data_IF_095370129471
#
_entry.id   IF_095370129471
#
_cell.length_a   1.000
_cell.length_b   1.000
_cell.length_c   1.000
_cell.angle_alpha   90.00
_cell.angle_beta   90.00
_cell.angle_gamma   90.00
#
_symmetry.space_group_name_H-M   'P 1'
#
loop_
_entity.id
_entity.type
_entity.pdbx_description
1 polymer ?
#
# COMPACT_ATOMS: atom_id res chain seq x y z
N UNK A 1 -20.74 13.95 2.05
CA UNK A 1 -21.42 14.11 0.78
C UNK A 1 -20.39 13.78 -0.66
N UNK A 2 -19.07 14.05 -0.33
CA UNK A 2 -18.11 13.95 -1.39
C UNK A 2 -18.15 12.04 -1.90
N UNK A 3 -18.18 11.82 -0.68
CA UNK A 3 -17.53 10.12 -0.34
C UNK A 3 -17.94 9.24 -1.33
N UNK A 4 -19.42 9.76 -1.36
CA UNK A 4 -20.97 9.18 -1.91
C UNK A 4 -20.89 9.46 -3.24
N UNK A 5 -20.75 10.17 -3.81
CA UNK A 5 -20.20 10.57 -5.33
C UNK A 5 -18.90 10.15 -6.07
N UNK A 6 -17.87 9.88 -5.26
CA UNK A 6 -16.66 9.04 -5.98
C UNK A 6 -17.19 7.40 -5.69
N UNK A 7 -18.05 7.47 -5.06
CA UNK A 7 -18.12 5.49 -4.47
C UNK A 7 -19.12 5.08 -6.09
N UNK A 8 -20.16 5.97 -6.65
CA UNK A 8 -20.80 6.03 -7.62
C UNK A 8 -20.39 6.33 -8.61
N UNK A 9 -19.72 6.81 -9.07
CA UNK A 9 -18.88 7.61 -10.28
C UNK A 9 -17.51 6.45 -10.81
N UNK A 10 -16.78 6.42 -9.80
CA UNK A 10 -15.88 5.32 -9.85
C UNK A 10 -15.67 3.95 -9.42
N UNK A 11 -16.11 2.83 -9.78
CA UNK A 11 -15.71 1.54 -9.58
C UNK A 11 -14.19 1.51 -8.21
N UNK A 12 -14.66 0.69 -6.95
CA UNK A 12 -13.29 0.46 -6.22
C UNK A 12 -12.46 0.38 -6.81
N UNK A 13 -11.81 -0.33 -7.80
CA UNK A 13 -10.50 -0.94 -7.88
C UNK A 13 -10.16 1.03 -8.76
N UNK A 14 -10.97 1.62 -9.14
CA UNK A 14 -10.32 2.95 -9.67
C UNK A 14 -9.92 3.31 -8.51
N UNK A 15 -10.84 3.85 -7.52
CA UNK A 15 -10.58 4.39 -6.27
C UNK A 15 -9.54 4.07 -5.94
N UNK A 16 -9.14 2.98 -5.71
CA UNK A 16 -7.82 2.42 -5.29
C UNK A 16 -6.60 2.28 -5.71
N UNK A 17 -6.32 2.51 -7.27
CA UNK A 17 -5.67 2.81 -8.34
C UNK A 17 -5.37 4.36 -8.12
N UNK A 18 -5.56 4.88 -7.85
CA UNK A 18 -5.66 6.72 -7.74
C UNK A 18 -5.30 6.96 -6.03
N UNK A 19 -5.43 6.06 -5.16
CA UNK A 19 -4.91 6.34 -4.22
C UNK A 19 -4.20 5.70 -4.07
N UNK A 20 -3.40 4.69 -4.43
CA UNK A 20 -2.16 3.83 -4.60
C UNK A 20 -0.96 5.35 -5.09
N UNK A 21 -1.61 5.63 -6.19
CA UNK A 21 -0.83 6.81 -6.74
C UNK A 21 -0.38 7.79 -6.43
N UNK A 22 -1.36 8.49 -5.60
CA UNK A 22 -1.10 9.72 -4.96
C UNK A 22 -0.48 9.24 -3.45
N UNK A 23 -1.17 8.50 -2.99
CA UNK A 23 -0.07 7.78 -1.25
C UNK A 23 1.50 8.33 -1.20
N UNK A 24 1.35 9.12 -0.33
CA UNK A 24 2.84 9.03 0.02
C UNK A 24 3.80 7.48 1.01
N UNK A 25 4.32 6.81 -0.34
CA UNK A 25 4.93 5.89 -0.02
C UNK A 25 6.46 5.77 0.68
N UNK A 26 6.89 7.10 1.13
CA UNK A 26 8.45 7.68 1.67
C UNK A 26 8.23 9.36 1.66
N UNK A 27 9.53 9.57 1.98
CA UNK A 27 10.02 11.07 2.12
C UNK A 27 10.35 11.25 0.86
N UNK A 28 9.26 12.35 0.76
CA UNK A 28 9.42 12.77 -1.39
C UNK A 28 8.57 11.96 -1.97
N UNK A 29 8.41 10.84 -2.00
CA UNK A 29 8.06 9.82 -2.90
C UNK A 29 6.78 9.48 -2.96
N UNK A 30 6.01 9.80 -4.04
CA UNK A 30 4.54 9.85 -4.26
C UNK A 30 3.99 8.61 -5.00
N UNK A 31 3.22 7.80 -4.67
CA UNK A 31 3.05 6.25 -5.63
C UNK A 31 3.77 4.90 -4.78
N UNK A 32 2.90 4.20 -5.18
CA UNK A 32 3.57 2.66 -5.13
C UNK A 32 4.40 2.27 -6.11
N UNK A 33 4.70 2.57 -7.21
CA UNK A 33 5.93 2.01 -8.44
C UNK A 33 6.75 2.98 -8.09
N UNK A 34 7.09 4.40 -7.23
CA UNK A 34 7.86 5.12 -7.42
C UNK A 34 7.98 4.45 -5.82
N UNK A 35 8.07 4.24 -5.18
CA UNK A 35 8.38 3.46 -3.68
C UNK A 35 9.01 2.03 -3.96
N UNK A 36 8.41 1.21 -4.90
CA UNK A 36 8.83 0.18 -5.12
C UNK A 36 10.02 0.22 -5.82
N UNK A 37 10.39 1.25 -6.86
CA UNK A 37 11.60 1.27 -7.46
C UNK A 37 12.86 1.99 -6.32
N UNK A 38 12.25 2.98 -5.75
CA UNK A 38 13.21 3.55 -4.63
C UNK A 38 13.75 2.56 -3.53
N UNK A 39 12.95 1.70 -2.82
CA UNK A 39 13.33 0.99 -1.95
C UNK A 39 13.78 -0.37 -2.28
N UNK A 40 13.09 -1.02 -3.50
CA UNK A 40 13.47 -2.44 -4.22
C UNK A 40 13.91 -3.00 -5.26
N UNK A 41 14.41 -1.55 -5.86
CA UNK A 41 15.06 -1.68 -6.90
C UNK A 41 14.23 -2.25 -8.33
N UNK A 42 12.96 -2.47 -7.91
CA UNK A 42 12.13 -2.90 -9.09
C UNK A 42 10.63 -2.50 -9.01
N UNK A 43 9.82 -2.96 -9.98
CA UNK A 43 8.88 -1.69 -10.22
C UNK A 43 7.67 -2.98 -8.91
N UNK A 44 6.42 -1.97 -8.68
CA UNK A 44 5.10 -2.69 -8.01
C UNK A 44 4.82 -3.94 -8.59
N UNK A 45 4.88 -4.24 -9.82
CA UNK A 45 4.06 -5.60 -10.30
C UNK A 45 4.77 -6.20 -9.73
N UNK A 46 6.69 -6.42 -9.21
CA UNK A 46 7.33 -7.84 -9.00
C UNK A 46 7.33 -7.66 -6.93
N UNK A 47 6.62 -6.78 -6.43
CA UNK A 47 6.47 -6.88 -5.36
C UNK A 47 5.84 -8.05 -4.27
N UNK A 48 6.81 -8.37 -3.82
CA UNK A 48 6.12 -9.79 -2.66
C UNK A 48 5.36 -9.03 -1.49
N UNK A 49 4.59 -9.75 -1.21
CA UNK A 49 3.83 -9.19 -0.44
C UNK A 49 4.66 -9.02 0.89
N UNK A 50 5.70 -9.53 1.70
CA UNK A 50 6.31 -8.76 2.46
C UNK A 50 6.96 -7.22 2.13
N UNK A 51 7.26 -7.30 1.13
CA UNK A 51 7.37 -5.70 0.57
C UNK A 51 6.62 -4.87 0.71
N UNK A 52 5.40 -5.13 -0.11
CA UNK A 52 4.09 -4.29 -0.15
C UNK A 52 3.60 -3.79 0.93
N UNK A 53 3.80 -5.00 2.50
CA UNK A 53 3.40 -4.68 3.64
C UNK A 53 4.23 -3.83 4.00
N UNK A 54 5.18 -3.67 3.92
CA UNK A 54 6.41 -2.57 4.27
C UNK A 54 6.26 -1.41 4.04
N UNK A 55 5.90 -0.88 2.82
CA UNK A 55 5.38 -0.22 2.10
C UNK A 55 4.31 0.37 2.56
N UNK A 56 3.00 -0.32 3.03
CA UNK A 56 2.00 -0.19 3.53
C UNK A 56 1.77 0.68 4.93
N UNK A 57 3.06 -0.03 5.70
CA UNK A 57 3.26 0.35 6.75
C UNK A 57 4.03 2.04 6.83
N UNK A 58 4.26 2.07 6.16
CA UNK A 58 4.59 3.69 6.03
C UNK A 58 3.62 4.77 5.64
N UNK A 59 2.77 4.39 5.21
CA UNK A 59 1.75 4.95 4.94
C UNK A 59 0.99 5.72 5.76
N UNK A 60 0.88 4.93 7.31
CA UNK A 60 0.22 5.95 8.42
C UNK A 60 0.78 6.59 9.19
N UNK A 61 2.08 7.41 8.92
CA UNK A 61 2.97 8.22 9.65
C UNK A 61 4.15 8.45 8.63
N UNK A 62 4.12 9.25 7.18
CA UNK A 62 5.19 9.76 6.39
C UNK A 62 5.62 10.93 7.03
N UNK A 63 5.81 11.27 7.89
CA UNK A 63 6.72 12.75 8.50
C UNK A 63 7.89 12.12 9.02
N UNK A 64 7.62 11.05 9.82
CA UNK A 64 8.91 10.55 10.43
C UNK A 64 9.78 9.49 10.70
N UNK A 65 9.55 8.92 9.22
CA UNK A 65 9.73 7.42 8.76
C UNK A 65 10.31 7.19 7.47
N UNK A 66 11.47 7.41 7.34
CA UNK A 66 12.53 6.86 6.24
C UNK A 66 12.12 5.47 6.26
N UNK A 67 11.61 5.02 5.03
CA UNK A 67 11.67 3.30 4.58
C UNK A 67 13.28 2.54 4.90
N UNK A 68 14.16 4.00 5.01
CA UNK A 68 15.44 3.20 4.54
C UNK A 68 16.39 2.48 6.33
N UNK A 69 15.67 2.66 7.21
CA UNK A 69 16.17 2.32 9.01
C UNK A 69 14.61 1.12 8.83
N UNK A 70 15.19 -0.49 8.24
CA UNK A 70 14.48 -1.28 8.90
C UNK A 70 14.78 -2.08 9.93
N UNK A 71 14.73 -0.88 11.33
CA UNK A 71 15.03 -1.56 12.41
C UNK A 71 13.57 -0.93 13.10
N UNK A 72 13.06 -2.01 14.08
CA UNK A 72 12.30 -1.78 14.89
C UNK A 72 10.58 -1.53 14.22
N UNK A 73 9.67 -0.63 14.50
CA UNK A 73 8.36 -0.76 14.36
C UNK A 73 7.64 -1.19 12.51
N UNK A 74 8.60 -0.56 12.00
CA UNK A 74 8.28 -0.98 10.34
C UNK A 74 8.64 -2.64 10.01
N UNK A 75 9.35 -3.27 10.31
CA UNK A 75 9.75 -4.33 10.43
C UNK A 75 8.32 -5.38 11.10
N UNK A 76 8.31 -5.17 12.30
CA UNK A 76 7.24 -5.79 13.04
C UNK A 76 5.71 -5.61 12.21
N UNK A 77 5.49 -3.94 12.00
CA UNK A 77 4.35 -4.46 11.50
C UNK A 77 3.94 -5.19 9.72
N UNK A 78 4.97 -4.58 8.97
CA UNK A 78 5.03 -5.08 7.74
C UNK A 78 5.11 -6.63 7.68
N UNK A 79 5.35 -7.23 9.21
CA UNK A 79 5.11 -8.28 9.06
C UNK A 79 3.97 -9.33 9.24
N UNK A 80 3.05 -8.12 10.15
CA UNK A 80 1.99 -8.58 10.88
C UNK A 80 1.50 -8.26 9.82
N UNK A 81 1.27 -7.19 8.40
CA UNK A 81 0.47 -7.22 7.43
C UNK A 81 0.79 -8.38 6.59
N UNK A 82 1.75 -8.64 5.88
CA UNK A 82 2.36 -9.70 5.03
C UNK A 82 1.46 -10.86 5.86
N UNK A 83 1.20 -11.36 7.38
CA UNK A 83 0.37 -12.53 7.78
C UNK A 83 -0.73 -12.10 7.55
N UNK A 84 -1.49 -11.09 7.54
CA UNK A 84 -2.80 -10.47 7.69
C UNK A 84 -3.33 -10.31 6.14
N UNK A 85 -2.76 -10.29 5.22
CA UNK A 85 -2.58 -10.48 3.72
C UNK A 85 -3.52 -11.66 3.13
N UNK A 86 -3.02 -12.64 3.83
CA UNK A 86 -3.37 -14.54 3.37
C UNK A 86 -4.61 -14.23 3.76
N UNK A 87 -5.29 -14.02 5.22
CA UNK A 87 -6.61 -13.55 5.72
C UNK A 87 -7.44 -13.23 4.51
N UNK A 88 -7.09 -11.96 3.93
CA UNK A 88 -7.50 -10.94 2.92
C UNK A 88 -8.04 -11.95 1.67
N UNK A 89 -6.78 -12.56 1.40
CA UNK A 89 -7.26 -13.37 -0.25
C UNK A 89 -7.68 -14.82 0.27
N UNK A 90 -7.67 -15.45 1.28
CA UNK A 90 -8.68 -16.65 1.53
C UNK A 90 -10.03 -16.74 1.67
N UNK A 91 -10.30 -15.32 1.95
CA UNK A 91 -12.04 -15.11 2.74
C UNK A 91 -12.64 -14.42 1.55
N UNK A 92 -11.56 -13.66 0.56
CA UNK A 92 -12.00 -12.91 -0.40
C UNK A 92 -12.66 -11.54 0.06
N UNK A 93 -11.78 -10.97 0.62
CA UNK A 93 -11.91 -9.59 1.54
C UNK A 93 -11.68 -8.38 0.34
N UNK A 94 -10.72 -8.70 -0.51
CA UNK A 94 -10.36 -7.73 -1.63
C UNK A 94 -11.47 -8.45 -2.95
N UNK A 95 -12.77 -8.95 -3.06
CA UNK A 95 -13.70 -9.15 -3.82
C UNK A 95 -14.38 -7.87 -4.84
N UNK A 96 -15.00 -6.84 -3.87
CA UNK A 96 -14.93 -5.22 -4.71
C UNK A 96 -14.27 -4.83 -5.26
N UNK A 97 -12.15 -5.18 -5.23
CA UNK A 97 -11.82 -4.54 -6.06
C UNK A 97 -11.73 -5.20 -7.36
N UNK A 98 -12.25 -6.37 -8.11
CA UNK A 98 -12.00 -7.29 -8.97
C UNK A 98 -13.52 -7.21 -9.80
N UNK A 99 -14.41 -6.80 -9.54
CA UNK A 99 -15.64 -6.09 -9.98
C UNK A 99 -15.59 -4.92 -10.92
#
# INVERSE_FOLDING_TARGET
YFTVLIETLWGKRRIMEVYLNIAETGIGTYGANAGAIRYFNHDASRLSPTEAGRIAAVLPLPKKRAAIDPHGFVRKHGNTLSRRVSVVRNDGLDSCLRT
#
